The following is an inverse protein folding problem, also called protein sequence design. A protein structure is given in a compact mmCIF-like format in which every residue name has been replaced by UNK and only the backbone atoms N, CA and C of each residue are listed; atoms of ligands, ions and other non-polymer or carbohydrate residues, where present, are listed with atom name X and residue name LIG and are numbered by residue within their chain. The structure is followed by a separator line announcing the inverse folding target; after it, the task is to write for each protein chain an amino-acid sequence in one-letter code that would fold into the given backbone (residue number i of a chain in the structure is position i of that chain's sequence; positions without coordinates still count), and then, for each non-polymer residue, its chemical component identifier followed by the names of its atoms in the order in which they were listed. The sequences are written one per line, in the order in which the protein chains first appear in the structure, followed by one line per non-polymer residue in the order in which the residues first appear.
data_IF_771527097031
#
_entry.id   IF_771527097031
#
_cell.length_a   1.000
_cell.length_b   1.000
_cell.length_c   1.000
_cell.angle_alpha   90.00
_cell.angle_beta   90.00
_cell.angle_gamma   90.00
#
_symmetry.space_group_name_H-M   'P 1'
#
loop_
_entity.id
_entity.type
_entity.pdbx_description
1 polymer ?
#
# COMPACT_ATOMS: atom_id res chain seq x y z
N UNK A 1 27.95 21.24 3.62
CA UNK A 1 27.84 20.17 3.78
C UNK A 1 26.58 19.86 4.48
N UNK A 2 25.86 18.75 4.34
CA UNK A 2 24.39 17.93 4.85
C UNK A 2 25.12 17.32 5.87
N UNK A 3 24.53 17.77 7.12
CA UNK A 3 24.76 17.43 8.73
C UNK A 3 23.85 15.80 8.52
N UNK A 4 22.54 15.76 7.59
CA UNK A 4 21.70 14.25 8.10
C UNK A 4 22.64 13.54 7.04
N UNK A 5 23.30 13.99 5.79
CA UNK A 5 23.92 12.38 5.52
C UNK A 5 25.68 12.51 6.48
N UNK A 6 25.83 13.19 6.67
CA UNK A 6 27.17 13.03 7.89
C UNK A 6 26.08 11.85 9.33
N UNK A 7 25.19 12.48 9.52
CA UNK A 7 24.83 11.74 10.67
C UNK A 7 24.49 10.53 10.30
N UNK A 8 23.96 10.17 9.00
CA UNK A 8 23.24 8.95 8.38
C UNK A 8 24.90 8.09 7.84
N UNK A 9 25.88 8.20 7.49
CA UNK A 9 26.89 8.19 7.47
C UNK A 9 28.24 7.38 8.59
N UNK A 10 27.81 8.18 9.61
CA UNK A 10 28.49 7.95 10.96
C UNK A 10 27.64 6.92 11.74
N UNK A 11 26.15 6.85 11.39
CA UNK A 11 25.58 5.84 12.46
C UNK A 11 24.94 4.96 11.51
N UNK A 12 25.12 4.64 10.34
CA UNK A 12 24.72 3.47 9.65
C UNK A 12 23.05 3.67 9.66
N UNK A 13 22.36 4.68 9.42
CA UNK A 13 21.15 4.99 9.38
C UNK A 13 20.14 4.76 8.31
N UNK A 14 20.90 4.56 7.11
CA UNK A 14 20.40 4.54 6.13
C UNK A 14 20.36 5.41 5.05
N UNK A 15 19.43 5.67 4.24
CA UNK A 15 19.32 6.74 3.23
C UNK A 15 18.24 7.89 3.81
N UNK A 16 18.91 8.98 3.68
CA UNK A 16 18.36 10.40 3.57
C UNK A 16 16.83 10.44 3.65
N UNK A 17 16.06 10.75 4.53
CA UNK A 17 14.23 10.33 4.76
C UNK A 17 14.03 11.80 4.05
N UNK A 18 13.38 12.13 2.96
CA UNK A 18 12.40 12.69 2.25
C UNK A 18 11.53 13.88 2.63
N UNK A 19 12.18 15.25 2.93
CA UNK A 19 11.11 15.96 2.88
C UNK A 19 10.07 16.34 1.83
N UNK A 20 8.66 16.33 2.76
CA UNK A 20 7.62 16.82 1.80
C UNK A 20 7.52 18.72 1.47
N UNK A 21 7.82 18.94 -0.25
CA UNK A 21 8.26 20.18 -0.57
C UNK A 21 6.94 21.09 -1.26
N UNK A 22 5.73 20.28 -1.71
CA UNK A 22 4.58 21.03 -1.87
C UNK A 22 3.34 20.23 -1.13
N UNK A 23 2.20 20.41 -1.06
CA UNK A 23 1.08 19.92 -0.06
C UNK A 23 0.88 18.26 -0.54
N UNK A 24 0.92 17.56 0.22
CA UNK A 24 0.52 16.42 -0.20
C UNK A 24 -0.77 15.98 -1.18
N UNK A 25 -0.61 15.25 -2.14
CA UNK A 25 -2.33 15.41 -2.43
C UNK A 25 -2.28 13.56 -3.19
N UNK A 26 -3.12 13.28 -2.86
CA UNK A 26 -3.62 11.84 -2.89
C UNK A 26 -4.06 11.49 -4.19
N UNK A 27 -3.82 10.39 -5.15
CA UNK A 27 -3.93 10.49 -6.54
C UNK A 27 -4.68 9.26 -6.57
N UNK A 28 -5.83 9.19 -7.59
CA UNK A 28 -6.39 7.82 -7.58
C UNK A 28 -5.65 6.70 -8.53
N UNK A 29 -4.93 5.69 -8.16
CA UNK A 29 -3.84 4.87 -8.14
C UNK A 29 -4.37 4.23 -9.85
N UNK A 30 -5.62 4.10 -10.05
CA UNK A 30 -6.21 3.17 -11.25
C UNK A 30 -6.26 4.51 -12.51
N UNK A 31 -5.55 5.52 -12.24
CA UNK A 31 -5.36 7.08 -13.16
C UNK A 31 -4.21 7.24 -13.88
N UNK A 32 -3.66 7.70 -15.14
CA UNK A 32 -2.59 8.32 -15.07
C UNK A 32 -3.05 10.29 -14.70
N UNK A 33 -1.49 10.35 -14.11
CA UNK A 33 -1.33 12.13 -14.17
C UNK A 33 -0.55 12.62 -14.84
N UNK A 34 -0.56 13.24 -16.63
CA UNK A 34 -0.04 13.30 -17.51
C UNK A 34 0.67 14.77 -17.04
N UNK A 35 -0.40 15.41 -16.87
CA UNK A 35 0.04 17.45 -16.13
C UNK A 35 1.39 17.02 -15.04
N UNK A 36 1.58 15.56 -14.24
CA UNK A 36 2.36 15.56 -13.04
C UNK A 36 3.68 14.87 -13.63
N UNK A 37 3.60 14.41 -15.26
CA UNK A 37 4.67 13.72 -15.72
C UNK A 37 4.34 11.95 -14.77
N UNK A 38 3.53 11.78 -14.74
CA UNK A 38 2.96 10.57 -14.07
C UNK A 38 2.40 10.03 -15.51
N UNK A 39 2.78 8.90 -16.71
CA UNK A 39 2.39 8.16 -17.56
C UNK A 39 1.87 7.25 -17.17
N UNK A 40 2.16 6.60 -16.38
CA UNK A 40 1.99 5.22 -15.90
C UNK A 40 0.76 5.37 -14.68
N UNK A 41 -0.21 4.38 -14.84
CA UNK A 41 -1.00 4.32 -13.35
C UNK A 41 -0.45 3.39 -11.92
N UNK A 42 -0.76 3.19 -10.85
CA UNK A 42 -0.08 2.84 -9.37
C UNK A 42 -0.68 3.83 -8.52
N UNK A 43 0.31 5.32 -8.87
CA UNK A 43 0.86 6.32 -7.93
C UNK A 43 -0.79 6.65 -6.85
N UNK A 44 -0.33 6.72 -5.82
CA UNK A 44 -0.86 7.07 -4.41
C UNK A 44 -0.53 8.40 -4.20
N UNK A 45 0.55 8.75 -4.14
CA UNK A 45 0.78 10.12 -4.31
C UNK A 45 2.04 10.76 -5.34
N UNK A 46 2.32 11.84 -6.02
CA UNK A 46 3.17 12.55 -6.75
C UNK A 46 4.59 12.63 -6.03
N UNK A 47 5.36 11.63 -6.61
CA UNK A 47 6.51 11.79 -6.41
C UNK A 47 7.52 13.17 -6.26
N UNK A 48 7.66 13.87 -6.72
CA UNK A 48 7.83 15.20 -7.06
C UNK A 48 7.30 16.04 -6.36
N UNK A 49 6.74 15.69 -5.21
CA UNK A 49 6.16 16.38 -3.69
C UNK A 49 7.29 16.29 -2.72
N UNK A 50 8.06 15.38 -2.93
CA UNK A 50 9.06 15.14 -2.16
C UNK A 50 10.63 15.56 -2.54
N UNK A 51 11.33 16.02 -2.02
CA UNK A 51 12.84 16.07 -2.07
C UNK A 51 13.61 15.98 -0.89
N UNK A 52 14.87 15.61 -0.95
CA UNK A 52 15.70 15.54 -0.30
C UNK A 52 16.93 16.52 -0.99
N UNK A 53 17.38 17.07 0.58
CA UNK A 53 18.41 18.16 -0.11
C UNK A 53 19.67 17.61 -1.45
N UNK A 54 20.11 16.83 -1.42
CA UNK A 54 20.91 16.15 -2.24
C UNK A 54 20.29 16.39 -3.22
N UNK A 55 18.91 16.23 -3.64
CA UNK A 55 18.11 16.06 -4.68
C UNK A 55 17.49 17.55 -5.37
N UNK A 56 17.08 18.54 -3.85
CA UNK A 56 16.72 20.00 -4.13
C UNK A 56 17.62 20.81 -3.02
N UNK A 57 18.72 21.61 -3.25
CA UNK A 57 19.95 22.29 -2.40
C UNK A 57 18.70 23.44 -1.50
N UNK A 58 17.48 23.40 -1.89
CA UNK A 58 16.67 24.49 -1.46
C UNK A 58 15.45 24.10 -0.42
N UNK A 59 15.91 22.07 -0.20
CA UNK A 59 14.21 21.72 0.71
C UNK A 59 14.73 22.00 1.76
N UNK A 60 13.66 21.75 2.69
CA UNK A 60 14.06 22.02 4.41
C UNK A 60 14.82 20.55 4.96
N UNK A 61 15.77 21.31 5.61
CA UNK A 61 16.91 20.44 6.04
C UNK A 61 16.64 20.26 7.63
N UNK A 62 16.50 19.23 8.49
CA UNK A 62 15.97 19.00 9.54
C UNK A 62 16.97 19.73 10.34
N UNK A 63 16.38 19.98 11.56
CA UNK A 63 17.73 20.19 12.77
C UNK A 63 18.60 19.49 13.00
N UNK A 64 19.55 20.29 13.45
CA UNK A 64 20.76 18.58 14.23
C UNK A 64 20.31 18.36 15.25
N UNK A 65 20.25 16.74 14.95
CA UNK A 65 19.49 16.20 15.89
C UNK A 65 18.29 15.75 15.96
N UNK A 66 17.92 15.94 15.19
CA UNK A 66 16.47 15.69 14.54
C UNK A 66 16.30 14.33 13.31
N UNK A 67 15.25 13.25 13.66
CA UNK A 67 15.74 12.09 12.62
C UNK A 67 14.43 12.29 11.47
N UNK A 68 14.22 13.49 11.35
CA UNK A 68 13.12 14.02 10.33
C UNK A 68 12.67 15.37 10.37
N UNK A 69 12.91 16.22 9.46
CA UNK A 69 12.30 17.57 9.30
C UNK A 69 11.01 18.20 9.71
N UNK A 70 10.53 17.77 10.44
CA UNK A 70 9.30 17.80 10.86
C UNK A 70 8.22 17.07 10.27
N UNK A 71 8.18 16.54 9.20
CA UNK A 71 7.53 15.41 8.77
C UNK A 71 7.16 14.92 9.11
N UNK A 72 5.90 14.62 9.70
CA UNK A 72 5.38 13.39 10.05
C UNK A 72 6.17 12.34 9.68
N UNK A 73 6.34 10.80 10.68
CA UNK A 73 7.22 9.96 10.30
C UNK A 73 5.50 8.92 9.47
N UNK A 74 4.31 9.32 9.11
CA UNK A 74 3.63 9.00 8.54
C UNK A 74 2.33 10.28 7.89
N UNK A 75 2.78 10.44 6.49
CA UNK A 75 2.17 11.47 5.89
C UNK A 75 0.80 11.52 5.19
N UNK A 76 0.42 10.15 4.98
CA UNK A 76 -1.14 9.92 4.87
C UNK A 76 -1.49 8.24 5.02
N UNK A 77 -2.73 8.12 4.98
CA UNK A 77 -3.15 6.71 5.47
C UNK A 77 -3.28 6.10 4.09
N UNK A 78 -2.46 4.72 3.85
CA UNK A 78 -2.64 4.37 2.66
C UNK A 78 -3.74 3.36 1.90
N UNK A 79 -3.82 2.71 1.32
CA UNK A 79 -5.38 2.13 0.90
C UNK A 79 -6.47 1.75 1.86
N UNK A 80 -7.67 2.28 1.80
CA UNK A 80 -8.87 1.23 2.91
C UNK A 80 -8.68 -0.26 2.53
N UNK A 81 -8.85 -0.96 3.48
CA UNK A 81 -9.01 -1.94 2.83
C UNK A 81 -10.62 -2.40 3.54
N UNK A 82 -11.33 -3.17 2.25
CA UNK A 82 -12.76 -3.71 2.91
C UNK A 82 -12.68 -4.90 2.08
N UNK A 83 -13.47 -5.87 3.36
CA UNK A 83 -13.94 -7.49 2.44
C UNK A 83 -14.63 -7.91 2.88
N UNK A 84 -15.21 -8.87 2.58
CA UNK A 84 -16.66 -9.50 3.07
C UNK A 84 -16.85 -10.74 2.15
N UNK A 85 -16.47 -11.85 3.23
CA UNK A 85 -16.39 -12.79 2.96
C UNK A 85 -18.08 -13.60 3.60
N UNK A 86 -18.88 -14.72 2.63
CA UNK A 86 -20.11 -15.24 2.88
C UNK A 86 -19.85 -16.43 2.54
N UNK A 87 -20.60 -17.23 3.58
CA UNK A 87 -20.43 -18.76 3.67
C UNK A 87 -22.08 -19.30 3.73
N UNK A 88 -22.32 -20.48 2.93
CA UNK A 88 -23.63 -21.10 3.42
C UNK A 88 -23.21 -22.18 3.52
N UNK A 89 -23.43 -23.15 4.35
CA UNK A 89 -23.18 -24.54 4.76
C UNK A 89 -25.04 -24.85 4.49
N UNK A 90 -25.19 -26.22 3.86
CA UNK A 90 -26.34 -26.95 4.24
C UNK A 90 -25.90 -28.21 4.41
N UNK A 91 -26.62 -29.13 5.71
CA UNK A 91 -26.47 -30.53 5.83
C UNK A 91 -27.71 -31.23 5.61
N UNK A 92 -27.91 -32.30 4.95
CA UNK A 92 -28.94 -33.04 4.14
C UNK A 92 -29.01 -34.26 4.98
N UNK A 93 -29.17 -34.78 5.96
CA UNK A 93 -29.45 -35.93 6.55
C UNK A 93 -30.05 -37.18 5.20
N UNK A 94 -29.60 -38.63 5.54
CA UNK A 94 -29.70 -39.36 4.51
C UNK A 94 -30.32 -40.68 5.15
N UNK A 95 -29.57 -40.67 6.42
CA UNK A 95 -30.01 -41.62 7.48
C UNK A 95 -29.43 -41.29 9.07
N UNK A 96 -29.58 -42.14 10.17
CA UNK A 96 -29.28 -41.37 11.44
C UNK A 96 -27.65 -41.69 11.24
N UNK A 97 -27.14 -42.00 10.81
CA UNK A 97 -25.50 -42.25 10.80
C UNK A 97 -24.82 -41.56 9.52
N UNK A 98 -25.96 -41.18 8.16
CA UNK A 98 -25.36 -40.76 7.18
C UNK A 98 -25.83 -39.35 6.70
N UNK A 99 -24.71 -38.27 6.35
CA UNK A 99 -25.36 -37.01 5.84
C UNK A 99 -24.64 -36.45 4.30
N UNK A 100 -24.98 -35.30 4.18
CA UNK A 100 -24.46 -35.05 3.28
C UNK A 100 -24.00 -33.46 3.77
N UNK A 101 -22.88 -32.82 3.17
CA UNK A 101 -22.73 -31.47 4.22
C UNK A 101 -21.88 -30.80 2.14
N UNK A 102 -23.02 -29.83 1.87
CA UNK A 102 -22.81 -28.89 0.84
C UNK A 102 -22.14 -27.44 1.99
N UNK A 103 -21.46 -26.90 1.30
CA UNK A 103 -20.92 -25.67 1.41
C UNK A 103 -20.20 -25.03 0.66
N UNK A 104 -20.81 -23.85 0.72
CA UNK A 104 -20.59 -22.32 -0.80
C UNK A 104 -19.59 -21.73 0.26
N UNK A 105 -18.58 -21.27 -0.17
CA UNK A 105 -17.88 -19.57 -0.17
C UNK A 105 -17.32 -19.06 -0.82
N UNK A 106 -17.60 -17.50 -0.55
CA UNK A 106 -17.61 -16.59 -1.60
C UNK A 106 -16.29 -15.29 -0.80
N UNK A 107 -15.36 -15.28 -0.85
CA UNK A 107 -14.69 -14.52 -0.77
C UNK A 107 -14.50 -12.95 -1.46
N UNK A 108 -14.24 -12.02 -1.22
CA UNK A 108 -14.65 -10.96 -1.35
C UNK A 108 -15.78 -10.60 -2.24
N UNK A 109 -16.85 -10.55 -1.70
CA UNK A 109 -18.39 -11.03 -2.09
C UNK A 109 -18.14 -10.26 -3.10
N UNK A 110 -18.46 -8.50 -2.70
CA UNK A 110 -18.08 -7.20 -3.92
C UNK A 110 -16.91 -7.40 -4.85
N UNK A 111 -16.20 -7.81 -4.75
CA UNK A 111 -14.89 -8.08 -6.37
C UNK A 111 -14.23 -6.77 -5.92
N UNK A 112 -14.39 -6.21 -4.36
CA UNK A 112 -13.44 -4.89 -4.78
C UNK A 112 -11.78 -5.13 -4.40
N UNK A 113 -11.49 -4.11 -5.64
CA UNK A 113 -9.70 -4.08 -5.24
C UNK A 113 -9.01 -3.52 -3.97
N UNK A 114 -8.65 -4.66 -3.19
CA UNK A 114 -7.96 -4.08 -2.17
C UNK A 114 -6.34 -3.81 -2.41
N UNK A 115 -6.11 -2.51 -2.27
CA UNK A 115 -4.64 -2.51 -3.07
C UNK A 115 -3.66 -2.11 -1.60
N UNK A 116 -2.13 -2.96 -1.86
CA UNK A 116 -1.86 -2.63 -0.53
C UNK A 116 -0.84 -0.77 -0.51
N UNK A 117 -0.08 -0.73 0.43
CA UNK A 117 0.48 0.14 0.64
C UNK A 117 1.08 0.69 -0.29
N UNK A 118 1.55 1.76 -1.25
CA UNK A 118 2.05 2.37 -1.77
C UNK A 118 3.67 2.27 -1.17
N UNK A 119 5.13 2.03 -2.32
CA UNK A 119 6.01 2.14 -1.71
C UNK A 119 6.25 3.21 -1.16
N UNK A 120 7.10 2.72 -0.15
CA UNK A 120 7.51 4.43 0.67
C UNK A 120 9.05 4.26 0.50
N UNK A 121 9.95 3.71 -0.16
CA UNK A 121 11.28 3.66 -0.49
C UNK A 121 11.79 4.56 -1.33
N UNK A 122 11.78 6.20 -0.93
CA UNK A 122 12.70 7.51 -2.12
C UNK A 122 13.83 6.77 -2.62
N UNK A 123 14.57 6.10 -2.24
CA UNK A 123 15.83 5.66 -3.12
C UNK A 123 15.45 4.96 -3.84
N UNK A 124 14.44 4.32 -3.95
CA UNK A 124 13.70 3.48 -5.47
C UNK A 124 13.43 4.22 -6.50
N UNK A 125 13.55 5.79 -6.67
CA UNK A 125 13.23 6.68 -7.04
C UNK A 125 11.97 6.91 -8.19
N UNK A 126 11.55 7.68 -8.50
CA UNK A 126 10.29 8.62 -9.00
C UNK A 126 9.36 7.71 -9.94
N UNK A 127 10.28 6.37 -10.24
CA UNK A 127 9.23 5.40 -10.74
C UNK A 127 8.68 4.48 -10.09
N UNK A 128 8.90 4.42 -8.94
CA UNK A 128 8.68 3.23 -7.89
C UNK A 128 8.12 4.03 -6.63
N UNK A 129 8.59 4.90 -5.99
CA UNK A 129 8.34 5.39 -4.93
C UNK A 129 6.80 6.15 -4.80
N UNK A 130 5.62 6.44 -4.05
CA UNK A 130 4.84 6.47 -4.34
C UNK A 130 3.60 5.49 -5.14
N UNK A 131 4.12 4.43 -5.76
CA UNK A 131 3.44 3.38 -6.42
C UNK A 131 3.11 2.52 -5.65
N UNK A 132 1.65 1.74 -6.07
CA UNK A 132 1.18 0.73 -5.51
C UNK A 132 1.62 -0.55 -6.64
N UNK A 133 2.00 -1.01 -6.31
CA UNK A 133 2.42 -2.77 -6.78
C UNK A 133 1.72 -3.84 -7.11
N UNK A 134 1.01 -3.86 -5.65
CA UNK A 134 0.49 -4.77 -5.25
C UNK A 134 -1.05 -4.99 -5.02
N UNK A 135 -2.17 -5.83 -5.18
CA UNK A 135 -3.35 -5.48 -4.55
C UNK A 135 -3.89 -7.24 -3.72
N UNK A 136 -5.24 -7.10 -3.25
CA UNK A 136 -5.72 -8.55 -2.55
C UNK A 136 -6.19 -9.09 -3.99
N UNK A 137 -6.46 -10.16 -3.48
CA UNK A 137 -7.09 -11.52 -4.21
C UNK A 137 -8.51 -11.16 -4.77
N UNK A 138 -8.46 -11.12 -5.97
CA UNK A 138 -9.94 -10.90 -6.58
C UNK A 138 -11.20 -11.85 -5.51
N UNK A 139 -12.03 -11.40 -6.53
CA UNK A 139 -13.51 -12.39 -5.84
C UNK A 139 -13.17 -14.12 -6.43
N UNK A 140 -13.12 -14.59 -5.20
CA UNK A 140 -12.80 -16.04 -5.38
C UNK A 140 -14.19 -16.70 -4.49
N UNK A 141 -14.71 -17.74 -5.49
CA UNK A 141 -15.96 -18.74 -5.50
C UNK A 141 -15.47 -20.15 -5.08
N UNK A 142 -15.69 -21.16 -4.02
CA UNK A 142 -15.58 -22.21 -3.56
C UNK A 142 -16.70 -22.90 -3.45
N UNK A 143 -17.17 -24.16 -4.05
CA UNK A 143 -17.87 -25.07 -3.00
C UNK A 143 -17.33 -26.59 -3.22
N UNK A 144 -17.68 -27.02 -1.97
CA UNK A 144 -17.51 -28.26 -1.01
C UNK A 144 -18.32 -29.07 -0.92
N UNK A 145 -18.55 -30.40 -1.64
CA UNK A 145 -19.15 -31.62 -0.99
C UNK A 145 -18.78 -32.52 -0.24
N UNK A 146 -19.23 -32.99 1.12
CA UNK A 146 -18.52 -33.59 1.65
C UNK A 146 -20.17 -34.58 2.30
N UNK A 147 -19.42 -36.32 2.61
CA UNK A 147 -20.10 -37.35 2.56
C UNK A 147 -19.52 -37.82 3.76
N UNK A 148 -20.80 -38.02 4.97
CA UNK A 148 -20.12 -38.46 6.34
C UNK A 148 -20.81 -40.21 6.14
N UNK A 149 -20.76 -41.50 6.44
CA UNK A 149 -21.19 -42.29 6.51
C UNK A 149 -20.61 -43.09 7.89
#
# INVERSE_FOLDING_TARGET
EDDTELINSLFFLGTEAPSLIAPFQKLDPRKTYTNLGLTTPGYWFNPADFATEATDPGAPVPPLGSFNNGTQRTICCGPGLIDWDFSVHKKISLSETKYLQFRAEIFNVFNRTNYSNPDGGFSDGPTEFGKITQAGDPRLVQFALKFFF
#
